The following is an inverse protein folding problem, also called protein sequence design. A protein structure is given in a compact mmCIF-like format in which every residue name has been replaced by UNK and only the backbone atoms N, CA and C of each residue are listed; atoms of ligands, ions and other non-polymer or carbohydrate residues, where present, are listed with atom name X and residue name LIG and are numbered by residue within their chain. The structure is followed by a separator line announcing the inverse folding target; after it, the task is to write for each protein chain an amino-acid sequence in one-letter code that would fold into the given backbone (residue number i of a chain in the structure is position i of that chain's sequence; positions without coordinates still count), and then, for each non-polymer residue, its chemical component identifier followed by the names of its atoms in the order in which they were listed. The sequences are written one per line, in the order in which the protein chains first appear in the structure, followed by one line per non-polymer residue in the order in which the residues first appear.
data_IF_189717859882
#
_entry.id   IF_189717859882
#
_cell.length_a   1.000
_cell.length_b   1.000
_cell.length_c   1.000
_cell.angle_alpha   90.00
_cell.angle_beta   90.00
_cell.angle_gamma   90.00
#
_symmetry.space_group_name_H-M   'P 1'
#
loop_
_entity.id
_entity.type
_entity.pdbx_description
1 polymer ?
#
# COMPACT_ATOMS: atom_id res chain seq x y z
N UNK A 1 10.96 -42.89 -32.98
CA UNK A 1 11.08 -42.93 -31.35
C UNK A 1 11.41 -41.80 -30.33
N UNK A 2 12.37 -40.96 -31.51
CA UNK A 2 13.43 -40.01 -30.38
C UNK A 2 12.32 -38.41 -30.99
N UNK A 3 10.93 -38.51 -31.42
CA UNK A 3 9.76 -37.40 -31.52
C UNK A 3 9.10 -37.89 -30.07
N UNK A 4 8.38 -38.84 -29.75
CA UNK A 4 7.92 -39.05 -28.49
C UNK A 4 8.36 -38.95 -26.97
N UNK A 5 10.07 -38.68 -27.31
CA UNK A 5 10.19 -38.23 -25.85
C UNK A 5 10.61 -36.86 -25.56
N UNK A 6 10.58 -36.44 -26.57
CA UNK A 6 10.68 -34.90 -26.51
C UNK A 6 9.39 -34.56 -26.32
N UNK A 7 8.39 -34.50 -26.28
CA UNK A 7 6.91 -34.37 -26.21
C UNK A 7 6.68 -35.09 -24.67
N UNK A 8 7.02 -35.83 -24.69
CA UNK A 8 6.70 -36.78 -22.87
C UNK A 8 7.43 -35.46 -22.07
N UNK A 9 8.81 -35.03 -22.30
CA UNK A 9 9.69 -33.97 -21.78
C UNK A 9 9.26 -33.01 -21.41
N UNK A 10 8.34 -32.33 -22.40
CA UNK A 10 7.47 -30.74 -22.76
C UNK A 10 5.98 -31.24 -21.73
N UNK A 11 5.61 -31.94 -21.69
CA UNK A 11 4.06 -32.49 -20.85
C UNK A 11 4.82 -32.54 -19.36
N UNK A 12 5.60 -32.61 -18.60
CA UNK A 12 6.23 -33.07 -17.44
C UNK A 12 6.23 -31.64 -16.83
N UNK A 13 7.02 -30.55 -17.56
CA UNK A 13 7.72 -29.41 -17.61
C UNK A 13 6.30 -28.53 -17.00
N UNK A 14 5.10 -28.67 -17.46
CA UNK A 14 3.93 -27.72 -17.24
C UNK A 14 3.20 -28.33 -15.95
N UNK A 15 3.34 -29.29 -15.09
CA UNK A 15 2.91 -29.88 -14.35
C UNK A 15 4.50 -29.35 -12.54
N UNK A 16 4.56 -28.90 -13.10
CA UNK A 16 5.88 -28.02 -11.99
C UNK A 16 5.42 -26.51 -11.77
N UNK A 17 4.26 -26.08 -11.64
CA UNK A 17 4.43 -24.90 -11.16
C UNK A 17 4.32 -24.71 -9.82
N UNK A 18 5.47 -24.23 -9.80
CA UNK A 18 5.53 -23.73 -8.04
C UNK A 18 4.33 -22.69 -7.51
N UNK A 19 3.87 -23.22 -6.67
CA UNK A 19 2.64 -22.55 -6.11
C UNK A 19 3.24 -21.09 -4.93
N UNK A 20 3.29 -20.09 -5.96
CA UNK A 20 3.49 -18.54 -5.21
C UNK A 20 2.53 -18.95 -3.90
N UNK A 21 3.21 -18.24 -3.03
CA UNK A 21 2.29 -18.24 -1.61
C UNK A 21 3.01 -16.69 -1.21
N UNK A 22 1.72 -15.96 -1.00
CA UNK A 22 1.95 -14.34 -1.40
C UNK A 22 0.68 -13.66 -0.21
N UNK A 23 1.50 -12.90 0.78
CA UNK A 23 0.70 -12.83 1.88
C UNK A 23 -0.49 -11.81 1.55
N UNK A 24 -1.70 -11.83 1.53
CA UNK A 24 -2.65 -10.78 1.21
C UNK A 24 -3.52 -9.87 2.46
N UNK A 25 -3.32 -8.92 1.88
CA UNK A 25 -3.49 -7.74 2.67
C UNK A 25 -4.79 -6.73 1.87
N UNK A 26 -5.68 -5.76 2.71
CA UNK A 26 -6.91 -5.54 2.06
C UNK A 26 -6.15 -3.88 1.53
N UNK A 27 -5.25 -3.27 1.92
CA UNK A 27 -4.45 -2.25 0.66
C UNK A 27 -2.55 -1.90 1.17
N UNK A 28 -2.03 -1.83 0.18
CA UNK A 28 -0.64 -1.23 0.53
C UNK A 28 -0.52 0.18 1.02
N UNK A 29 -1.34 0.95 1.02
CA UNK A 29 -1.76 2.57 1.73
C UNK A 29 -3.16 2.28 2.54
N UNK A 30 -2.55 3.09 3.67
CA UNK A 30 -3.54 2.84 4.71
C UNK A 30 -3.82 4.55 5.20
N UNK A 31 -5.02 5.28 4.51
CA UNK A 31 -5.30 6.49 4.96
C UNK A 31 -5.67 6.86 6.31
N UNK A 32 -5.48 7.23 7.55
CA UNK A 32 -6.28 7.75 8.68
C UNK A 32 -6.99 9.18 8.18
N UNK A 33 -7.69 9.23 8.77
CA UNK A 33 -8.69 10.41 8.48
C UNK A 33 -8.37 11.61 9.19
N UNK A 34 -8.64 13.13 8.74
CA UNK A 34 -8.74 13.80 10.01
C UNK A 34 -9.14 14.19 11.25
N UNK A 35 -9.94 13.00 11.62
CA UNK A 35 -10.85 12.44 12.60
C UNK A 35 -10.67 11.49 13.51
N UNK A 36 -10.06 10.77 12.73
CA UNK A 36 -9.20 9.40 12.95
C UNK A 36 -8.28 9.25 13.73
N UNK A 37 -8.11 8.76 14.89
CA UNK A 37 -6.89 8.63 15.39
C UNK A 37 -6.28 6.95 16.05
N UNK A 38 -6.88 5.87 15.50
CA UNK A 38 -7.01 5.06 15.61
C UNK A 38 -7.78 4.22 14.37
N UNK A 39 -6.62 3.25 14.23
CA UNK A 39 -7.39 2.29 12.78
C UNK A 39 -7.24 0.69 12.94
N UNK A 40 -8.15 -0.21 12.75
CA UNK A 40 -7.81 -1.78 12.46
C UNK A 40 -7.75 -2.16 11.21
N UNK A 41 -6.85 -2.75 10.92
CA UNK A 41 -5.97 -3.78 9.75
C UNK A 41 -5.89 -5.26 9.73
N UNK A 42 -6.95 -6.05 9.28
CA UNK A 42 -6.74 -7.40 9.19
C UNK A 42 -5.60 -7.63 8.15
N UNK A 43 -5.06 -8.82 8.76
CA UNK A 43 -3.80 -9.57 8.16
C UNK A 43 -4.18 -11.19 8.08
N UNK A 44 -4.21 -11.65 6.60
CA UNK A 44 -4.31 -13.13 6.87
C UNK A 44 -2.81 -13.81 6.75
N UNK A 45 -2.59 -14.92 8.06
CA UNK A 45 -1.69 -16.16 7.36
C UNK A 45 -2.53 -16.95 5.94
N UNK A 46 -2.03 -17.03 5.17
CA UNK A 46 -2.52 -17.33 4.12
C UNK A 46 -1.60 -18.50 3.44
N UNK A 47 -0.57 -18.73 4.83
CA UNK A 47 0.12 -20.11 4.73
C UNK A 47 0.03 -21.45 5.12
N UNK A 48 0.28 -22.45 5.40
CA UNK A 48 0.01 -23.56 6.03
C UNK A 48 0.94 -23.73 7.30
N UNK A 49 1.29 -22.61 7.76
CA UNK A 49 1.97 -22.62 8.94
C UNK A 49 1.67 -22.20 10.24
N UNK A 50 2.17 -21.96 11.44
CA UNK A 50 1.30 -20.97 11.96
C UNK A 50 2.63 -19.90 11.91
N UNK A 51 2.25 -18.57 12.04
CA UNK A 51 3.62 -17.78 11.34
C UNK A 51 3.28 -16.71 12.52
N UNK A 52 4.33 -16.27 13.28
CA UNK A 52 4.50 -15.27 14.15
C UNK A 52 4.93 -13.52 13.16
N UNK A 53 3.87 -12.78 13.25
CA UNK A 53 4.20 -11.67 12.69
C UNK A 53 4.40 -10.69 13.98
N UNK A 54 5.43 -9.51 13.26
CA UNK A 54 5.94 -8.95 13.98
C UNK A 54 5.77 -7.32 12.64
N UNK A 55 5.66 -5.86 13.94
CA UNK A 55 5.35 -5.14 12.98
C UNK A 55 6.54 -3.43 13.80
N UNK A 56 6.68 -3.24 12.94
CA UNK A 56 7.64 -1.91 13.18
C UNK A 56 6.80 -0.89 12.40
N UNK A 57 7.33 0.24 12.59
CA UNK A 57 7.04 1.49 11.94
C UNK A 57 7.89 2.70 12.07
N UNK A 58 7.95 3.69 10.77
CA UNK A 58 9.06 5.24 11.31
C UNK A 58 8.71 5.39 10.36
N UNK A 59 8.47 7.41 10.58
CA UNK A 59 8.17 8.38 9.91
C UNK A 59 9.00 8.35 8.57
N UNK A 60 8.71 9.10 7.72
CA UNK A 60 9.47 9.84 6.10
C UNK A 60 8.42 10.77 5.77
N UNK A 61 9.44 11.40 5.27
CA UNK A 61 9.05 12.68 4.86
C UNK A 61 8.59 12.79 3.43
N UNK A 62 8.26 11.92 2.64
CA UNK A 62 7.11 11.63 1.40
C UNK A 62 7.44 10.01 1.27
N UNK A 63 6.44 8.87 0.79
CA UNK A 63 6.65 8.25 -0.12
C UNK A 63 7.41 8.46 -0.91
N UNK A 64 8.35 7.25 -1.53
CA UNK A 64 9.06 7.33 -2.64
C UNK A 64 9.72 6.22 -2.99
N UNK A 65 9.45 5.13 -4.25
CA UNK A 65 10.48 4.37 -4.50
C UNK A 65 11.80 4.38 -4.55
N UNK A 66 12.28 5.31 -4.63
CA UNK A 66 13.74 5.13 -5.33
C UNK A 66 14.59 5.80 -3.75
N UNK A 67 14.62 7.09 -3.38
CA UNK A 67 15.09 7.53 -2.06
C UNK A 67 14.08 8.19 -1.09
N UNK A 68 13.52 7.29 -0.35
CA UNK A 68 13.19 7.93 0.48
C UNK A 68 13.71 7.85 2.04
N UNK A 69 13.35 9.37 2.35
CA UNK A 69 14.02 9.76 3.34
C UNK A 69 13.16 9.30 4.76
N UNK A 70 14.03 8.92 5.81
CA UNK A 70 13.22 7.97 7.02
C UNK A 70 13.88 9.48 7.63
N UNK A 71 12.49 10.13 8.64
CA UNK A 71 12.40 10.85 9.41
C UNK A 71 12.80 10.38 11.11
N UNK A 72 13.81 11.04 11.93
CA UNK A 72 14.60 10.99 12.88
C UNK A 72 14.08 10.94 14.04
N UNK A 73 12.45 10.78 13.81
CA UNK A 73 11.83 11.71 15.19
C UNK A 73 11.97 11.15 16.66
N UNK A 74 12.33 11.70 17.57
CA UNK A 74 12.32 11.33 18.89
C UNK A 74 11.02 10.88 19.20
N UNK A 75 10.09 11.35 19.10
CA UNK A 75 8.96 11.04 19.73
C UNK A 75 8.15 9.94 18.64
N UNK A 76 7.59 9.19 19.44
CA UNK A 76 7.10 7.28 18.96
C UNK A 76 5.61 8.39 18.48
N UNK A 77 5.08 8.53 17.83
CA UNK A 77 3.60 9.25 16.78
C UNK A 77 2.94 8.32 17.18
N UNK A 78 3.60 7.09 16.43
CA UNK A 78 2.40 6.07 15.92
C UNK A 78 2.73 4.98 16.75
N UNK A 79 1.86 4.38 17.06
CA UNK A 79 1.23 2.84 18.20
C UNK A 79 1.20 1.99 17.43
N UNK A 80 1.26 0.98 17.66
CA UNK A 80 0.75 -0.41 17.10
C UNK A 80 0.25 -1.15 18.59
N UNK A 81 -0.61 -2.04 17.89
CA UNK A 81 -0.99 -3.17 19.17
C UNK A 81 -1.72 -4.32 18.27
N UNK A 82 -1.14 -5.70 19.00
CA UNK A 82 0.06 -5.95 19.57
C UNK A 82 1.09 -5.82 18.55
N UNK A 83 2.52 -5.73 19.46
CA UNK A 83 3.83 -5.91 19.39
C UNK A 83 4.37 -6.81 17.91
N UNK A 84 3.52 -7.82 18.64
CA UNK A 84 4.12 -9.31 17.84
C UNK A 84 2.52 -10.11 17.84
N UNK A 85 2.65 -10.93 16.78
CA UNK A 85 1.22 -12.09 17.00
C UNK A 85 1.07 -13.37 16.23
N UNK A 86 0.75 -14.17 16.75
CA UNK A 86 1.16 -15.44 16.29
C UNK A 86 -0.53 -15.91 15.87
N UNK A 87 -0.49 -16.12 14.28
CA UNK A 87 -1.81 -16.36 13.62
C UNK A 87 -1.55 -17.87 13.14
N UNK A 88 -2.46 -18.54 13.43
CA UNK A 88 -2.91 -20.30 12.84
C UNK A 88 -2.72 -19.75 10.86
N UNK A 89 -2.39 -20.98 11.02
CA UNK A 89 -2.12 -21.37 9.42
C UNK A 89 -3.53 -21.17 8.88
N UNK A 90 -3.89 -20.48 7.85
CA UNK A 90 -5.31 -19.91 6.84
C UNK A 90 -6.35 -19.19 7.63
N UNK A 91 -5.87 -18.32 8.77
CA UNK A 91 -6.30 -17.70 9.89
C UNK A 91 -5.93 -16.07 9.48
N UNK A 92 -7.10 -15.47 10.21
CA UNK A 92 -7.25 -13.75 10.23
C UNK A 92 -7.37 -13.39 11.22
N UNK A 93 -6.62 -12.13 11.64
CA UNK A 93 -6.45 -11.56 13.00
C UNK A 93 -6.35 -9.84 11.96
N UNK A 94 -6.68 -9.16 13.48
CA UNK A 94 -6.26 -7.73 13.23
C UNK A 94 -4.84 -7.01 13.87
N UNK A 95 -4.72 -6.09 13.78
CA UNK A 95 -3.49 -5.24 14.42
C UNK A 95 -4.37 -3.58 14.34
N UNK A 96 -3.97 -2.88 15.58
CA UNK A 96 -4.74 -1.66 15.89
C UNK A 96 -3.18 -0.63 15.70
N UNK A 97 -3.57 0.24 14.52
CA UNK A 97 -2.60 1.34 14.32
C UNK A 97 -3.40 3.04 15.14
N UNK A 98 -2.25 3.37 15.80
CA UNK A 98 -2.72 4.53 16.79
C UNK A 98 -2.04 5.47 16.86
N UNK A 99 -2.45 6.91 16.10
CA UNK A 99 -1.94 8.07 15.86
C UNK A 99 -2.03 8.72 17.36
N UNK A 100 -0.90 9.60 17.86
CA UNK A 100 -0.78 10.39 19.28
C UNK A 100 0.15 11.05 18.70
N UNK A 101 0.35 11.66 17.58
CA UNK A 101 1.34 13.07 17.51
C UNK A 101 0.19 14.08 17.38
N UNK A 102 1.25 15.12 17.08
CA UNK A 102 0.80 16.85 17.21
C UNK A 102 -0.85 17.19 16.43
N UNK A 103 -1.95 17.92 16.71
CA UNK A 103 -3.15 18.16 16.01
C UNK A 103 -3.53 19.21 15.71
N UNK A 104 -2.44 18.93 14.43
CA UNK A 104 -1.75 20.42 13.34
C UNK A 104 -2.31 20.14 11.92
N UNK A 105 -1.83 21.36 11.62
CA UNK A 105 -1.91 21.40 9.61
C UNK A 105 -1.19 20.55 9.11
N UNK A 106 -0.27 20.07 9.81
CA UNK A 106 0.93 18.93 8.60
C UNK A 106 0.21 17.59 8.19
N UNK A 107 0.09 17.40 7.53
CA UNK A 107 0.26 15.83 6.59
C UNK A 107 1.46 14.76 7.14
N UNK A 108 1.19 13.65 7.44
CA UNK A 108 2.41 12.94 7.67
C UNK A 108 2.51 11.44 7.22
N UNK A 109 3.81 10.86 7.22
CA UNK A 109 4.07 9.61 6.61
C UNK A 109 4.52 8.98 7.38
N UNK A 110 4.40 7.48 7.12
CA UNK A 110 5.03 6.74 7.95
C UNK A 110 5.04 5.29 7.44
N UNK A 111 6.18 4.42 7.24
CA UNK A 111 6.29 3.04 6.55
C UNK A 111 5.69 2.01 8.05
N UNK A 112 5.06 1.13 7.71
CA UNK A 112 4.39 0.13 8.66
C UNK A 112 4.80 -0.61 8.03
N UNK A 113 5.26 -1.76 8.37
CA UNK A 113 6.05 -3.48 7.93
C UNK A 113 5.85 -4.33 8.46
N UNK A 114 5.36 -5.23 8.22
CA UNK A 114 4.87 -6.73 8.76
C UNK A 114 6.23 -7.16 8.39
N UNK A 115 6.61 -8.17 9.35
CA UNK A 115 7.76 -9.26 9.41
C UNK A 115 7.07 -10.14 9.75
N UNK A 116 6.72 -11.43 8.53
CA UNK A 116 6.27 -12.85 8.58
C UNK A 116 7.30 -13.84 9.18
N UNK A 117 7.75 -14.56 9.90
CA UNK A 117 8.43 -15.27 10.38
C UNK A 117 7.82 -16.51 10.57
N UNK A 118 7.88 -17.68 9.85
CA UNK A 118 7.11 -19.12 9.96
C UNK A 118 7.90 -19.45 11.58
N UNK A 119 6.73 -20.30 12.22
CA UNK A 119 6.96 -21.34 13.38
C UNK A 119 7.10 -22.48 13.01
N UNK A 120 7.95 -23.07 12.11
CA UNK A 120 7.71 -24.54 11.59
C UNK A 120 8.27 -25.08 12.69
N UNK A 121 7.95 -26.12 13.34
CA UNK A 121 8.24 -27.14 14.54
C UNK A 121 9.58 -27.53 13.44
N UNK A 122 10.46 -27.27 13.75
CA UNK A 122 12.25 -28.16 13.76
C UNK A 122 11.80 -29.46 14.14
N UNK A 123 11.48 -29.91 13.08
CA UNK A 123 11.49 -31.93 13.41
C UNK A 123 13.13 -32.04 13.58
N UNK A 124 12.99 -32.32 15.15
CA UNK A 124 14.06 -33.24 16.01
C UNK A 124 14.68 -34.42 15.19
N UNK A 125 14.11 -34.99 14.36
CA UNK A 125 14.57 -36.84 13.82
C UNK A 125 15.37 -36.78 12.85
N UNK A 126 16.36 -35.33 12.79
CA UNK A 126 17.54 -35.66 11.86
C UNK A 126 18.90 -35.75 12.35
N UNK A 127 18.82 -37.16 12.30
CA UNK A 127 20.63 -37.74 12.90
C UNK A 127 22.07 -36.82 12.13
N UNK A 128 21.62 -35.99 11.77
CA UNK A 128 22.74 -35.00 10.70
C UNK A 128 22.08 -33.65 10.77
N UNK A 129 22.90 -33.24 11.31
CA UNK A 129 23.02 -31.44 11.90
C UNK A 129 23.25 -30.67 10.16
N UNK A 130 21.93 -30.85 10.13
CA UNK A 130 21.40 -29.73 8.58
C UNK A 130 21.29 -28.10 9.20
N UNK A 131 22.56 -27.23 8.69
CA UNK A 131 21.71 -25.67 9.09
C UNK A 131 20.40 -25.54 8.67
N UNK A 132 19.12 -25.11 9.61
CA UNK A 132 17.92 -24.68 9.46
C UNK A 132 17.69 -23.51 9.06
N UNK A 133 17.03 -23.09 7.89
CA UNK A 133 17.15 -21.55 7.89
C UNK A 133 15.53 -21.35 7.88
N UNK A 134 15.13 -20.24 8.59
CA UNK A 134 13.70 -19.75 8.36
C UNK A 134 13.75 -18.59 7.74
N UNK A 135 13.28 -18.93 6.22
CA UNK A 135 12.80 -17.78 5.44
C UNK A 135 12.11 -16.57 6.06
N UNK A 136 12.13 -15.48 6.30
CA UNK A 136 11.26 -14.17 6.57
C UNK A 136 10.97 -13.32 5.64
N UNK A 137 9.88 -13.06 5.25
CA UNK A 137 9.14 -12.12 4.33
C UNK A 137 8.52 -10.83 5.17
N UNK A 138 9.13 -9.95 4.70
CA UNK A 138 8.91 -8.26 5.00
C UNK A 138 7.56 -7.65 3.91
N UNK A 139 6.61 -7.42 4.03
CA UNK A 139 5.58 -6.22 3.75
C UNK A 139 5.64 -5.03 4.10
N UNK A 140 6.43 -3.99 3.31
CA UNK A 140 6.20 -2.51 4.09
C UNK A 140 5.10 -1.95 3.31
N UNK A 141 4.21 -1.65 3.56
CA UNK A 141 2.83 -0.46 3.96
C UNK A 141 2.72 1.14 3.71
N UNK A 142 2.66 1.78 3.11
CA UNK A 142 2.22 3.49 3.87
C UNK A 142 1.26 3.72 4.56
N UNK A 143 1.42 4.32 5.75
CA UNK A 143 0.83 5.27 6.60
C UNK A 143 0.56 6.68 6.21
N UNK A 144 -0.47 7.12 5.68
CA UNK A 144 -0.41 8.81 5.49
C UNK A 144 -1.77 9.18 6.44
N UNK A 145 -1.09 9.78 7.55
CA UNK A 145 -1.43 10.53 8.89
C UNK A 145 -2.54 11.97 7.85
N UNK A 146 -4.27 12.44 8.07
CA UNK A 146 -4.16 13.46 7.52
C UNK A 146 -4.07 14.55 8.46
N UNK A 147 -3.79 15.66 7.79
CA UNK A 147 -3.96 17.05 8.88
C UNK A 147 -5.05 16.90 9.55
N UNK A 148 -5.28 17.48 10.86
CA UNK A 148 -6.10 17.57 11.85
C UNK A 148 -6.95 19.03 11.12
N UNK A 149 -6.15 19.90 10.96
CA UNK A 149 -6.44 21.02 10.00
C UNK A 149 -6.47 21.08 8.84
N UNK A 150 -7.13 19.97 8.40
CA UNK A 150 -7.28 19.48 6.73
C UNK A 150 -8.17 20.99 5.75
N UNK A 151 -7.16 21.93 4.76
CA UNK A 151 -7.61 22.50 3.93
C UNK A 151 -7.25 22.36 2.60
N UNK A 152 -8.42 20.88 1.52
CA UNK A 152 -8.51 20.68 0.58
C UNK A 152 -8.38 21.97 -0.27
N UNK A 153 -7.31 22.56 -1.34
CA UNK A 153 -7.45 23.28 -2.42
C UNK A 153 -6.63 22.61 -3.45
N UNK A 154 -6.89 22.96 -4.69
CA UNK A 154 -6.09 22.51 -5.68
C UNK A 154 -6.03 23.77 -7.19
N UNK A 155 -5.10 23.27 -7.56
CA UNK A 155 -5.25 24.53 -8.99
C UNK A 155 -5.75 23.75 -10.39
N UNK A 156 -6.44 23.61 -11.20
CA UNK A 156 -6.46 23.12 -12.22
C UNK A 156 -6.20 24.28 -13.88
N UNK A 157 -5.24 23.94 -14.73
CA UNK A 157 -4.99 25.00 -15.56
C UNK A 157 -5.04 24.30 -16.73
N UNK A 158 -6.06 23.63 -17.95
CA UNK A 158 -6.23 23.05 -19.05
C UNK A 158 -5.64 23.39 -19.91
N UNK A 159 -5.63 24.60 -20.22
CA UNK A 159 -4.61 24.63 -21.02
C UNK A 159 -3.52 24.75 -21.10
N UNK A 160 -2.56 24.56 -20.14
CA UNK A 160 -1.07 23.95 -19.57
C UNK A 160 -0.92 22.82 -19.53
N UNK A 161 -2.01 21.96 -19.15
CA UNK A 161 -2.47 20.86 -18.75
C UNK A 161 -2.30 20.23 -17.43
N UNK A 162 -2.23 21.05 -16.36
CA UNK A 162 -1.47 21.51 -15.36
C UNK A 162 -2.44 21.27 -13.95
N UNK A 163 -2.52 20.48 -12.74
CA UNK A 163 -3.09 20.38 -11.72
C UNK A 163 -1.53 20.39 -10.49
N UNK A 164 -2.13 21.26 -9.95
CA UNK A 164 -1.17 21.80 -8.60
C UNK A 164 -2.43 21.21 -7.74
N UNK A 165 -1.62 20.40 -6.33
CA UNK A 165 -2.26 20.90 -5.03
C UNK A 165 -1.24 21.59 -3.91
N UNK A 166 -2.60 22.74 -4.06
CA UNK A 166 -2.47 24.04 -3.11
C UNK A 166 -2.98 23.75 -1.63
N UNK A 167 -3.37 22.69 -0.97
CA UNK A 167 -4.14 22.33 -0.13
C UNK A 167 -2.76 21.99 1.08
N UNK A 168 -3.10 21.58 2.27
CA UNK A 168 -2.03 20.79 3.32
C UNK A 168 -2.40 19.29 3.00
N UNK A 169 -2.89 18.47 2.32
CA UNK A 169 -3.31 17.26 1.97
C UNK A 169 -3.49 16.55 0.24
N UNK A 170 -3.30 15.48 0.65
CA UNK A 170 -3.09 14.72 -0.17
C UNK A 170 -4.83 14.33 -0.86
N UNK A 171 -4.63 14.23 -1.92
CA UNK A 171 -5.30 13.85 -2.61
C UNK A 171 -5.37 12.45 -4.13
N UNK A 172 -6.37 11.93 -4.08
CA UNK A 172 -6.16 10.52 -5.95
C UNK A 172 -6.71 11.65 -6.81
N UNK A 173 -6.13 11.45 -8.01
CA UNK A 173 -6.58 11.89 -9.09
C UNK A 173 -7.29 10.40 -10.29
N UNK A 174 -8.29 10.59 -10.68
CA UNK A 174 -8.97 9.79 -11.38
C UNK A 174 -8.91 10.39 -12.58
N UNK A 175 -8.49 9.77 -13.89
CA UNK A 175 -8.43 10.52 -15.50
C UNK A 175 -9.32 9.64 -16.01
N UNK A 176 -10.38 9.55 -17.16
CA UNK A 176 -11.00 8.81 -17.34
C UNK A 176 -10.42 8.99 -19.05
N UNK A 177 -10.22 8.16 -20.07
CA UNK A 177 -10.49 8.52 -21.29
C UNK A 177 -11.39 8.37 -22.00
N UNK A 178 -11.69 9.79 -22.51
CA UNK A 178 -13.00 10.49 -22.52
C UNK A 178 -14.31 10.76 -21.50
N UNK A 179 -14.88 11.31 -22.35
CA UNK A 179 -16.88 11.27 -21.49
C UNK A 179 -17.17 10.43 -21.06
N UNK A 180 -17.03 9.41 -21.37
CA UNK A 180 -17.82 7.70 -21.30
C UNK A 180 -16.91 6.66 -21.30
N UNK A 181 -15.50 7.38 -20.72
CA UNK A 181 -14.64 6.23 -19.93
C UNK A 181 -15.04 5.71 -18.78
N UNK A 182 -14.49 4.70 -18.33
CA UNK A 182 -15.12 3.90 -16.94
C UNK A 182 -13.75 4.28 -16.33
N UNK A 183 -13.87 3.59 -14.60
CA UNK A 183 -12.89 3.50 -13.49
C UNK A 183 -11.82 2.39 -14.22
N UNK A 184 -11.86 0.92 -15.34
CA UNK A 184 -10.75 0.47 -15.01
C UNK A 184 -9.89 0.91 -15.98
N UNK A 185 -10.34 1.78 -16.96
CA UNK A 185 -9.37 1.92 -17.94
C UNK A 185 -8.55 3.29 -17.67
N UNK A 186 -8.71 3.83 -16.61
CA UNK A 186 -8.56 5.19 -15.94
C UNK A 186 -7.11 5.11 -15.60
N UNK A 187 -6.58 6.26 -15.94
CA UNK A 187 -5.52 6.77 -14.52
C UNK A 187 -5.44 6.88 -13.20
N UNK A 188 -4.63 6.42 -12.41
CA UNK A 188 -4.75 6.75 -11.28
C UNK A 188 -3.09 7.08 -10.72
N UNK A 189 -3.60 8.11 -10.02
CA UNK A 189 -2.15 8.40 -9.13
C UNK A 189 -2.56 9.46 -7.93
N UNK A 190 -1.58 9.70 -7.16
CA UNK A 190 -1.68 10.55 -5.90
C UNK A 190 -1.06 11.63 -6.37
N UNK A 191 -1.74 12.41 -5.67
CA UNK A 191 -0.54 14.71 -5.96
C UNK A 191 -0.70 15.01 -4.32
N UNK A 192 0.44 14.41 -3.99
CA UNK A 192 0.91 15.27 -2.73
C UNK A 192 0.66 17.13 -2.24
N UNK A 193 0.67 17.46 -0.92
CA UNK A 193 0.49 18.81 -0.49
C UNK A 193 1.96 19.56 -1.32
N UNK A 194 1.78 20.70 -2.04
CA UNK A 194 2.96 21.54 -2.88
C UNK A 194 3.07 20.29 -4.46
N UNK A 195 2.93 19.17 -4.41
CA UNK A 195 2.82 18.78 -5.90
C UNK A 195 2.64 19.75 -7.19
N UNK A 196 2.78 19.40 -7.87
CA UNK A 196 2.11 19.63 -9.39
C UNK A 196 2.39 18.33 -10.50
N UNK A 197 1.27 17.82 -11.38
CA UNK A 197 1.21 17.25 -12.32
C UNK A 197 0.97 17.72 -13.49
N UNK A 198 1.53 17.62 -14.62
CA UNK A 198 1.57 18.12 -16.01
C UNK A 198 1.51 17.36 -17.16
N UNK A 199 0.11 16.65 -17.82
CA UNK A 199 -0.06 15.90 -18.52
C UNK A 199 -1.09 16.50 -19.76
N UNK A 200 -0.71 15.66 -20.63
CA UNK A 200 -1.64 15.97 -21.91
C UNK A 200 -3.17 15.75 -21.83
N UNK A 201 -3.02 14.55 -20.97
CA UNK A 201 -4.79 13.60 -20.66
C UNK A 201 -5.21 14.89 -20.19
N UNK A 202 -4.87 16.27 -19.29
CA UNK A 202 -5.55 17.14 -18.84
C UNK A 202 -6.33 18.32 -19.53
N UNK A 203 -5.73 18.20 -21.11
CA UNK A 203 -6.16 19.80 -21.54
C UNK A 203 -7.51 18.34 -22.73
N UNK A 204 -7.17 17.14 -22.93
CA UNK A 204 -8.16 17.23 -23.88
C UNK A 204 -9.78 16.61 -23.19
N UNK A 205 -10.55 15.52 -24.07
CA UNK A 205 -11.72 15.40 -23.51
C UNK A 205 -11.96 14.94 -22.64
N UNK A 206 -11.09 14.42 -21.21
CA UNK A 206 -11.63 13.76 -20.42
C UNK A 206 -11.80 14.09 -19.09
N UNK A 207 -12.82 13.12 -18.40
CA UNK A 207 -13.52 13.02 -17.54
C UNK A 207 -12.60 13.24 -16.28
N UNK A 208 -12.05 14.10 -15.01
CA UNK A 208 -11.17 13.84 -14.31
C UNK A 208 -12.14 14.18 -13.02
N UNK A 209 -11.71 13.42 -12.10
CA UNK A 209 -11.95 13.03 -10.63
C UNK A 209 -10.70 13.68 -9.88
N UNK A 210 -11.32 14.32 -8.89
CA UNK A 210 -10.34 13.98 -7.48
C UNK A 210 -11.42 13.39 -6.80
N UNK A 211 -10.14 12.04 -5.75
CA UNK A 211 -10.80 11.31 -4.53
C UNK A 211 -10.08 11.81 -3.25
N UNK A 212 -10.81 12.51 -2.42
CA UNK A 212 -10.25 12.84 -0.90
C UNK A 212 -11.13 12.39 -0.35
N UNK A 213 -10.54 12.36 1.44
CA UNK A 213 -11.77 11.87 2.01
C UNK A 213 -13.02 10.65 1.56
N UNK A 214 -12.87 9.74 0.67
CA UNK A 214 -13.71 8.68 0.24
C UNK A 214 -14.68 9.53 -0.66
N UNK A 215 -14.72 10.78 -1.06
CA UNK A 215 -15.91 11.35 -2.34
C UNK A 215 -15.01 11.64 -3.42
N UNK A 216 -16.29 11.40 -4.17
CA UNK A 216 -15.24 11.66 -5.99
C UNK A 216 -15.95 13.21 -6.25
N UNK A 217 -15.10 13.99 -6.74
CA UNK A 217 -15.63 15.83 -7.38
C UNK A 217 -14.88 15.24 -8.87
N UNK A 218 -15.76 15.84 -9.60
CA UNK A 218 -15.56 15.78 -11.06
C UNK A 218 -15.19 17.24 -10.80
N UNK A 219 -13.97 17.54 -11.81
CA UNK A 219 -13.56 18.43 -11.79
C UNK A 219 -12.99 18.83 -13.31
N UNK A 220 -12.62 20.44 -13.98
CA UNK A 220 -12.88 20.26 -14.79
C UNK A 220 -14.19 21.14 -15.47
N UNK A 221 -13.83 21.67 -17.30
CA UNK A 221 -15.23 22.77 -17.28
C UNK A 221 -15.86 21.49 -18.59
N UNK A 222 -15.29 20.18 -18.96
CA UNK A 222 -15.57 19.07 -19.79
C UNK A 222 -15.90 18.00 -19.33
N UNK A 223 -17.58 17.37 -20.37
CA UNK A 223 -17.83 15.88 -20.16
C UNK A 223 -18.99 16.50 -18.89
N UNK A 224 -19.18 17.76 -19.05
CA UNK A 224 -20.86 17.68 -17.76
C UNK A 224 -22.12 17.29 -18.50
#
# INVERSE_FOLDING_TARGET
MKYFALILIGLVTVFFSLSSQAMYFSSYIYEMGSDENIMAKYLTNDTNSMNLYTIQSYEIEKPSNTNEVRINSKEKEILYTPLRKTIDKQSTDFFKLIYRGPQDNKERYYRVSFVETPLTSLNNNATTRSPSYLPSVALSTILIVRPRKQNFQYHLNEKQGLLKNTGNTFFRVIIHQGCNGTDEDATHFYILPGEEYRDQALIGDNKIFLVINKKYMQIGQKCI
#
